data_IF_212101746293
#
_entry.id   IF_212101746293
#
_cell.length_a   1.000
_cell.length_b   1.000
_cell.length_c   1.000
_cell.angle_alpha   90.00
_cell.angle_beta   90.00
_cell.angle_gamma   90.00
#
_symmetry.space_group_name_H-M   'P 1'
#
loop_
_entity.id
_entity.type
_entity.pdbx_description
1 polymer ?
#
# COMPACT_ATOMS: atom_id res chain seq x y z
N UNK A 1 -7.50 -10.66 17.93
CA UNK A 1 -8.36 -9.46 17.17
C UNK A 1 -8.73 -8.16 16.75
N UNK A 2 -8.35 -7.45 15.54
CA UNK A 2 -8.01 -5.90 15.78
C UNK A 2 -9.88 -5.55 15.69
N UNK A 3 -10.22 -4.43 16.48
CA UNK A 3 -11.40 -3.81 16.18
C UNK A 3 -11.08 -2.37 16.22
N UNK A 4 -12.53 -2.36 14.42
CA UNK A 4 -12.38 -0.97 13.78
C UNK A 4 -13.45 -0.07 14.38
N UNK A 5 -13.10 1.01 14.20
CA UNK A 5 -14.90 1.63 13.92
C UNK A 5 -14.80 2.43 12.63
N UNK A 6 -16.34 2.79 11.85
CA UNK A 6 -16.79 3.11 10.88
C UNK A 6 -15.97 4.22 10.26
N UNK A 7 -15.59 5.18 11.26
CA UNK A 7 -14.94 6.51 11.12
C UNK A 7 -13.57 6.05 10.07
N UNK A 8 -12.93 4.84 10.81
CA UNK A 8 -11.46 5.02 10.50
C UNK A 8 -11.69 4.49 9.21
N UNK A 9 -12.70 3.28 8.94
CA UNK A 9 -13.15 2.67 7.35
C UNK A 9 -13.21 3.35 6.48
N UNK A 10 -14.19 4.42 7.09
CA UNK A 10 -14.57 5.91 5.97
C UNK A 10 -13.21 6.76 5.43
N UNK A 11 -12.87 6.86 6.55
CA UNK A 11 -11.45 7.26 6.17
C UNK A 11 -10.53 6.79 5.36
N UNK A 12 -10.21 6.01 5.46
CA UNK A 12 -8.99 4.93 4.68
C UNK A 12 -9.41 4.70 3.58
N UNK A 13 -10.55 4.18 2.94
CA UNK A 13 -11.23 3.77 2.05
C UNK A 13 -11.54 5.10 1.15
N UNK A 14 -11.56 6.65 1.76
CA UNK A 14 -11.61 8.01 0.78
C UNK A 14 -10.11 8.41 0.53
N UNK A 15 -9.26 7.82 1.48
CA UNK A 15 -7.81 8.31 1.74
C UNK A 15 -7.29 7.52 0.23
N UNK A 16 -7.95 6.01 0.03
CA UNK A 16 -6.90 5.19 -1.25
C UNK A 16 -7.75 6.18 -2.29
N UNK A 17 -8.87 6.37 -2.41
CA UNK A 17 -9.27 7.31 -3.85
C UNK A 17 -8.79 8.39 -4.57
N UNK A 18 -7.96 8.92 -3.16
CA UNK A 18 -7.54 10.12 -3.16
C UNK A 18 -6.17 10.15 -3.45
N UNK A 19 -5.21 9.37 -2.48
CA UNK A 19 -3.95 8.99 -2.88
C UNK A 19 -3.52 8.14 -4.50
N UNK A 20 -4.26 7.60 -4.57
CA UNK A 20 -4.33 6.75 -5.38
C UNK A 20 -4.79 7.37 -7.33
N UNK A 21 -5.32 8.73 -6.97
CA UNK A 21 -6.14 9.47 -8.10
C UNK A 21 -6.81 8.53 -9.26
N UNK A 22 -7.71 8.08 -7.84
CA UNK A 22 -8.86 7.13 -8.38
C UNK A 22 -10.03 7.70 -9.19
N UNK A 23 -9.87 7.12 -10.88
CA UNK A 23 -11.20 8.10 -11.34
C UNK A 23 -12.33 7.48 -11.30
N UNK A 24 -13.33 7.60 -11.81
CA UNK A 24 -14.99 6.73 -11.21
C UNK A 24 -15.12 5.94 -11.89
N UNK A 25 -15.52 4.78 -12.08
CA UNK A 25 -16.31 3.88 -12.29
C UNK A 25 -14.75 2.96 -12.62
N UNK A 26 -14.08 2.19 -11.90
CA UNK A 26 -12.44 2.14 -11.61
C UNK A 26 -12.85 0.63 -11.90
N UNK A 27 -12.56 -0.22 -12.46
CA UNK A 27 -12.30 -2.17 -12.85
C UNK A 27 -10.93 -2.28 -11.62
N UNK A 28 -11.54 -2.54 -10.48
CA UNK A 28 -10.47 -3.32 -9.42
C UNK A 28 -10.78 -4.77 -9.75
N UNK A 29 -9.82 -5.66 -9.99
CA UNK A 29 -8.97 -6.67 -9.96
C UNK A 29 -8.58 -7.31 -8.45
N UNK A 30 -9.80 -8.10 -7.95
CA UNK A 30 -9.29 -8.70 -6.93
C UNK A 30 -8.02 -10.36 -6.89
N UNK A 31 -6.83 -9.57 -6.35
CA UNK A 31 -5.98 -10.48 -6.45
C UNK A 31 -5.31 -10.41 -4.84
N UNK A 32 -5.52 -9.07 -4.14
CA UNK A 32 -5.84 -8.95 -2.53
C UNK A 32 -6.50 -9.80 -2.12
N UNK A 33 -6.42 -10.89 -0.77
CA UNK A 33 -7.55 -11.26 0.22
C UNK A 33 -8.62 -10.37 0.17
N UNK A 34 -10.12 -10.20 0.48
CA UNK A 34 -10.61 -9.56 0.87
C UNK A 34 -11.09 -9.65 2.22
N UNK A 35 -10.79 -10.44 2.87
CA UNK A 35 -10.72 -10.49 4.39
C UNK A 35 -9.38 -9.60 5.08
N UNK A 36 -7.82 -9.94 4.58
CA UNK A 36 -6.78 -9.57 4.84
C UNK A 36 -6.57 -7.83 5.00
N UNK A 37 -7.12 -7.13 6.16
CA UNK A 37 -7.15 -6.29 6.31
C UNK A 37 -8.62 -5.67 6.02
N UNK A 38 -9.64 -6.06 5.69
CA UNK A 38 -10.84 -5.82 5.25
C UNK A 38 -10.97 -6.04 3.86
N UNK A 39 -9.53 -6.07 2.85
CA UNK A 39 -9.19 -6.06 1.51
C UNK A 39 -8.90 -4.68 1.44
N UNK A 40 -8.28 -3.87 2.58
CA UNK A 40 -7.48 -2.80 2.65
C UNK A 40 -8.40 -1.78 2.08
N UNK A 41 -9.71 -1.57 3.08
CA UNK A 41 -10.82 -0.70 2.73
C UNK A 41 -11.24 -0.55 1.42
N UNK A 42 -10.47 -1.46 0.39
CA UNK A 42 -11.23 -1.07 -1.20
C UNK A 42 -12.39 -1.99 -1.36
N UNK A 43 -13.24 -2.83 -0.85
CA UNK A 43 -14.41 -3.14 -0.69
C UNK A 43 -15.11 -1.57 -0.53
N UNK A 44 -15.36 -0.58 0.19
CA UNK A 44 -15.55 0.41 0.60
C UNK A 44 -15.37 1.58 -0.34
N UNK A 45 -13.64 1.94 -0.61
CA UNK A 45 -13.33 2.70 -1.89
C UNK A 45 -13.98 2.31 -3.22
N UNK A 46 -14.10 1.20 -3.87
CA UNK A 46 -14.42 0.58 -4.96
C UNK A 46 -16.44 1.10 -5.33
N UNK A 47 -16.96 0.78 -4.05
CA UNK A 47 -18.01 0.79 -4.21
C UNK A 47 -18.60 2.66 -4.16
N UNK A 48 -17.40 3.58 -3.13
CA UNK A 48 -17.69 5.04 -3.14
C UNK A 48 -17.43 5.31 -4.52
N UNK A 49 -16.28 5.15 -5.32
CA UNK A 49 -16.37 5.47 -6.98
C UNK A 49 -17.17 4.66 -8.37
N UNK A 50 -18.22 4.23 -7.46
CA UNK A 50 -19.35 2.85 -8.39
C UNK A 50 -18.38 2.49 -9.28
N UNK A 51 -17.57 1.84 -8.93
CA UNK A 51 -16.59 1.05 -9.45
C UNK A 51 -16.79 -0.51 -9.51
N UNK A 52 -16.03 -1.15 -10.54
CA UNK A 52 -16.69 -2.92 -10.80
C UNK A 52 -15.54 -3.32 -10.25
N UNK A 53 -15.83 -4.76 -9.53
CA UNK A 53 -15.42 -5.42 -8.74
C UNK A 53 -15.20 -7.30 -9.78
N UNK A 54 -14.02 -7.71 -10.53
CA UNK A 54 -13.55 -8.20 -10.95
C UNK A 54 -13.08 -9.07 -9.61
N UNK A 55 -13.76 -10.53 -9.36
CA UNK A 55 -13.08 -11.78 -8.41
C UNK A 55 -13.01 -13.01 -9.29
N UNK A 56 -11.71 -12.95 -8.92
CA UNK A 56 -10.54 -14.54 -9.11
C UNK A 56 -10.98 -15.09 -7.96
N UNK A 57 -10.75 -16.27 -8.54
CA UNK A 57 -11.44 -18.00 -7.89
C UNK A 57 -10.04 -18.45 -7.53
N UNK A 58 -8.98 -17.75 -8.02
CA UNK A 58 -7.41 -18.47 -7.75
C UNK A 58 -6.66 -17.31 -7.80
N UNK A 59 -5.70 -17.18 -7.82
CA UNK A 59 -4.63 -16.22 -7.89
C UNK A 59 -3.92 -16.51 -8.87
N UNK A 60 -3.67 -16.55 -10.15
CA UNK A 60 -2.81 -17.21 -11.09
C UNK A 60 -2.30 -16.29 -12.01
N UNK A 61 -0.92 -16.60 -12.68
CA UNK A 61 -0.65 -15.44 -13.76
C UNK A 61 -1.54 -15.58 -14.81
N UNK A 62 -2.17 -16.61 -15.19
CA UNK A 62 -2.81 -17.20 -16.78
C UNK A 62 -5.00 -16.44 -16.16
N UNK A 63 -5.22 -16.24 -14.72
CA UNK A 63 -5.93 -15.70 -14.75
C UNK A 63 -6.15 -14.17 -14.62
N UNK A 64 -5.01 -13.96 -14.14
CA UNK A 64 -4.53 -12.72 -13.72
C UNK A 64 -5.15 -11.75 -15.53
N UNK A 65 -3.60 -12.42 -16.12
CA UNK A 65 -4.06 -11.96 -17.58
C UNK A 65 -5.23 -11.99 -17.99
N UNK A 66 -6.16 -12.82 -18.41
CA UNK A 66 -7.32 -12.83 -19.33
C UNK A 66 -8.26 -12.13 -17.90
N UNK A 67 -8.05 -11.68 -17.14
CA UNK A 67 -8.83 -10.89 -16.52
C UNK A 67 -8.54 -9.35 -17.03
N UNK A 68 -7.62 -9.31 -16.68
CA UNK A 68 -7.05 -7.79 -17.28
C UNK A 68 -7.48 -7.36 -18.95
N UNK A 69 -7.13 -8.74 -19.60
CA UNK A 69 -7.78 -8.40 -20.76
C UNK A 69 -9.03 -8.18 -21.14
N UNK A 70 -9.95 -8.63 -20.58
CA UNK A 70 -11.30 -9.24 -20.63
C UNK A 70 -12.23 -7.69 -20.00
N UNK A 71 -11.60 -7.36 -18.92
CA UNK A 71 -12.61 -6.45 -18.33
C UNK A 71 -11.90 -4.91 -18.11
N UNK A 72 -10.80 -5.20 -19.11
CA UNK A 72 -9.84 -3.82 -18.82
C UNK A 72 -9.78 -3.15 -17.96
N UNK A 73 -9.15 -4.03 -17.13
CA UNK A 73 -8.99 -3.98 -15.54
C UNK A 73 -8.19 -2.55 -15.18
N UNK A 74 -7.78 -1.85 -14.86
CA UNK A 74 -7.19 -0.29 -14.59
C UNK A 74 -6.70 -0.41 -13.24
N UNK A 75 -7.10 -1.33 -12.37
CA UNK A 75 -7.02 -0.84 -10.97
C UNK A 75 -6.11 -2.20 -9.64
N UNK A 76 -5.88 -2.09 -9.28
CA UNK A 76 -5.25 -4.20 -8.57
C UNK A 76 -4.28 -3.58 -7.59
N UNK A 77 -4.33 -4.60 -6.53
CA UNK A 77 -3.67 -4.80 -5.41
C UNK A 77 -2.87 -5.82 -5.57
N UNK A 78 -1.75 -6.15 -4.42
CA UNK A 78 -1.16 -7.41 -4.47
C UNK A 78 0.36 -7.40 -4.07
N UNK A 79 0.63 -8.47 -3.12
CA UNK A 79 2.28 -8.64 -2.17
C UNK A 79 3.01 -8.60 -4.04
N UNK A 80 4.28 -8.82 -3.42
CA UNK A 80 5.32 -8.50 -4.48
C UNK A 80 5.44 -10.02 -5.26
N UNK A 81 5.46 -11.21 -4.45
CA UNK A 81 5.11 -12.50 -5.30
C UNK A 81 3.90 -12.34 -6.49
N UNK A 82 2.81 -11.80 -6.48
CA UNK A 82 1.50 -11.21 -7.30
C UNK A 82 2.22 -10.54 -8.64
N UNK A 83 3.03 -9.68 -8.06
CA UNK A 83 3.47 -8.76 -9.33
C UNK A 83 4.33 -9.88 -10.08
N UNK A 84 5.18 -10.74 -9.40
CA UNK A 84 6.48 -11.87 -10.56
C UNK A 84 4.96 -12.84 -11.34
N UNK A 85 4.03 -13.08 -10.50
CA UNK A 85 3.13 -13.85 -11.41
C UNK A 85 2.69 -12.90 -12.69
N UNK A 86 2.43 -11.80 -12.84
CA UNK A 86 2.35 -10.79 -14.08
C UNK A 86 3.36 -11.13 -14.83
N UNK A 87 4.19 -10.67 -13.75
CA UNK A 87 5.51 -10.43 -15.18
C UNK A 87 5.47 -11.63 -15.66
N UNK A 88 5.76 -12.60 -15.57
CA UNK A 88 5.43 -14.12 -15.75
C UNK A 88 4.36 -14.03 -17.22
N UNK A 89 3.52 -13.94 -16.83
CA UNK A 89 2.34 -13.92 -17.47
C UNK A 89 2.04 -13.06 -19.29
N UNK A 90 2.76 -11.54 -19.10
CA UNK A 90 2.67 -11.00 -19.59
C UNK A 90 3.90 -11.30 -20.50
N UNK A 91 5.06 -11.47 -20.19
CA UNK A 91 6.48 -11.80 -20.91
C UNK A 91 6.43 -12.90 -21.88
N UNK A 92 6.01 -13.84 -21.41
CA UNK A 92 5.61 -15.45 -21.94
C UNK A 92 4.99 -15.03 -23.35
N UNK A 93 4.00 -13.96 -22.84
CA UNK A 93 3.26 -13.29 -24.31
C UNK A 93 3.32 -12.33 -25.25
N UNK A 94 4.65 -11.50 -25.20
CA UNK A 94 5.56 -10.48 -25.26
C UNK A 94 4.48 -9.27 -25.76
N UNK A 95 3.53 -9.23 -24.64
CA UNK A 95 2.35 -8.35 -24.72
C UNK A 95 2.54 -7.05 -23.47
N UNK A 96 2.59 -6.32 -23.99
CA UNK A 96 2.86 -5.02 -23.11
C UNK A 96 1.09 -4.29 -23.16
N UNK A 97 0.73 -3.54 -22.27
CA UNK A 97 -0.52 -3.05 -22.17
C UNK A 97 -0.88 -1.89 -22.67
N UNK A 98 -1.84 -1.57 -23.60
CA UNK A 98 -2.20 -0.76 -24.15
C UNK A 98 -2.64 0.55 -23.30
N UNK A 99 -3.66 0.49 -22.22
CA UNK A 99 -3.39 1.50 -20.97
C UNK A 99 -2.98 1.37 -20.03
N UNK A 100 -2.19 1.90 -19.04
CA UNK A 100 -2.14 1.80 -17.56
C UNK A 100 -2.92 1.45 -16.82
N UNK A 101 -2.62 -0.01 -16.04
CA UNK A 101 -3.02 -0.46 -14.97
C UNK A 101 -2.09 -0.40 -14.00
N UNK A 102 -2.82 0.49 -12.74
CA UNK A 102 -2.37 1.05 -11.33
C UNK A 102 -2.58 -0.09 -10.80
N UNK A 103 -1.54 -0.79 -9.64
CA UNK A 103 -0.83 -1.69 -8.95
C UNK A 103 -0.46 -1.28 -7.34
N UNK A 104 -0.80 -0.88 -6.16
CA UNK A 104 -0.64 -0.85 -5.00
C UNK A 104 0.18 -2.21 -4.86
N UNK A 105 1.26 -2.34 -3.84
CA UNK A 105 2.15 -3.50 -3.80
C UNK A 105 2.71 -2.72 -1.92
N UNK A 106 2.71 -3.64 -0.94
CA UNK A 106 3.06 -4.10 0.10
C UNK A 106 3.03 -4.94 1.01
N UNK A 107 3.04 -5.52 2.21
CA UNK A 107 3.29 -6.53 2.43
C UNK A 107 5.11 -7.16 2.80
N UNK A 108 5.81 -6.48 1.48
CA UNK A 108 7.26 -6.25 1.69
C UNK A 108 7.92 -5.15 0.84
N UNK A 109 9.04 -4.97 0.58
CA UNK A 109 9.62 -3.77 -0.29
C UNK A 109 9.48 -4.80 -1.65
N UNK A 110 9.04 -3.67 -2.84
CA UNK A 110 9.29 -4.88 -3.68
C UNK A 110 10.58 -4.36 -4.23
N UNK A 111 11.29 -5.74 -5.07
CA UNK A 111 12.62 -5.24 -5.27
C UNK A 111 12.63 -4.44 -6.89
N UNK A 112 13.67 -3.88 -7.08
CA UNK A 112 13.53 -2.81 -7.90
C UNK A 112 13.79 -3.15 -9.26
N UNK A 113 14.18 -4.41 -9.46
CA UNK A 113 14.20 -5.15 -10.82
C UNK A 113 12.81 -5.71 -11.10
N UNK A 114 11.48 -5.98 -10.28
CA UNK A 114 10.36 -5.95 -10.34
C UNK A 114 9.70 -4.84 -10.65
N UNK A 115 9.83 -3.58 -10.28
CA UNK A 115 9.65 -2.58 -10.18
C UNK A 115 9.02 -1.85 -11.35
N UNK A 116 10.60 -2.19 -11.90
CA UNK A 116 11.15 -1.98 -13.91
C UNK A 116 10.16 -2.63 -14.75
N UNK A 117 10.77 -3.88 -14.18
CA UNK A 117 9.61 -5.23 -14.82
C UNK A 117 8.05 -4.88 -15.08
N UNK A 118 7.87 -4.36 -14.19
CA UNK A 118 5.73 -4.05 -14.34
C UNK A 118 5.63 -2.89 -15.07
N UNK A 119 6.91 -1.88 -14.79
CA UNK A 119 7.02 -0.43 -15.47
C UNK A 119 6.87 -0.22 -17.23
N UNK A 120 8.22 -2.01 -17.53
CA UNK A 120 8.26 -1.44 -19.21
C UNK A 120 6.65 -2.94 -19.55
N UNK A 121 6.09 -3.36 -18.82
CA UNK A 121 4.66 -3.62 -19.16
C UNK A 121 3.47 -3.05 -19.45
N UNK A 122 3.84 -1.64 -18.69
CA UNK A 122 2.70 -0.91 -18.70
C UNK A 122 1.56 -0.62 -17.65
N UNK A 123 1.92 -1.19 -16.56
CA UNK A 123 1.60 -1.22 -15.04
C UNK A 123 2.50 -0.11 -14.35
N UNK A 124 1.78 0.88 -13.84
CA UNK A 124 2.29 1.86 -12.73
C UNK A 124 2.09 1.43 -11.13
N UNK A 125 3.67 1.08 -10.53
CA UNK A 125 3.40 0.37 -9.18
C UNK A 125 3.72 1.32 -8.08
N UNK A 126 2.49 1.73 -7.24
CA UNK A 126 2.97 2.68 -5.92
C UNK A 126 3.10 1.29 -4.75
N UNK A 127 3.95 1.71 -4.16
CA UNK A 127 4.10 0.70 -2.84
C UNK A 127 3.90 1.61 -1.80
N UNK A 128 3.15 1.37 -0.90
CA UNK A 128 2.02 1.28 0.23
C UNK A 128 3.03 0.36 1.45
N UNK A 129 2.64 1.18 2.23
CA UNK A 129 3.12 0.54 3.82
C UNK A 129 1.96 0.61 4.80
N UNK A 130 1.18 -0.43 5.22
CA UNK A 130 0.39 -0.58 6.59
C UNK A 130 0.18 -1.92 7.33
N UNK A 131 -0.67 -1.92 8.90
CA UNK A 131 -1.26 -3.23 8.83
C UNK A 131 -2.63 -2.97 9.50
N UNK A 132 -2.65 -4.01 10.11
CA UNK A 132 -4.21 -4.69 10.75
C UNK A 132 -4.50 -3.12 11.39
N UNK A 133 -4.05 -3.02 12.29
CA UNK A 133 -4.36 -2.12 13.23
C UNK A 133 -4.26 -0.36 12.48
N UNK A 134 -4.09 -0.41 11.89
CA UNK A 134 -4.66 0.81 10.44
C UNK A 134 -5.15 0.77 9.15
N UNK A 135 -5.96 -0.55 9.29
CA UNK A 135 -7.42 -0.70 8.26
C UNK A 135 -6.75 -1.29 7.09
N UNK A 136 -5.30 -1.36 6.58
CA UNK A 136 -4.30 -1.27 5.70
C UNK A 136 -3.62 -0.39 5.15
N UNK A 137 -3.02 0.21 4.08
CA UNK A 137 -2.22 1.06 3.54
C UNK A 137 -2.64 2.72 4.88
N UNK A 138 -1.60 2.52 5.13
CA UNK A 138 -1.46 3.86 5.77
C UNK A 138 -0.36 5.29 5.66
N UNK A 139 0.77 5.09 4.99
CA UNK A 139 1.87 5.44 4.31
C UNK A 139 2.13 5.23 2.53
N UNK A 140 2.37 5.83 1.91
CA UNK A 140 2.75 5.61 0.24
C UNK A 140 4.23 6.37 -0.47
N UNK A 141 4.62 5.63 -1.31
CA UNK A 141 5.70 6.02 -2.09
C UNK A 141 5.27 7.10 -2.73
N UNK A 142 4.89 8.27 -2.63
CA UNK A 142 4.38 9.34 -3.56
C UNK A 142 6.18 9.52 -4.54
N UNK A 143 5.50 9.71 -5.96
CA UNK A 143 6.35 10.35 -6.91
C UNK A 143 6.85 11.39 -6.53
N UNK A 144 7.87 12.00 -6.67
CA UNK A 144 8.17 13.51 -7.27
C UNK A 144 8.33 13.98 -8.77
N UNK A 145 7.97 14.98 -8.94
CA UNK A 145 8.29 15.01 -10.91
C UNK A 145 10.11 15.08 -10.81
N UNK A 146 10.22 15.55 -10.22
CA UNK A 146 11.79 16.05 -10.31
C UNK A 146 12.76 14.69 -10.60
N UNK A 147 12.25 13.47 -9.70
CA UNK A 147 12.62 12.56 -10.23
C UNK A 147 12.83 12.08 -11.44
N UNK A 148 11.82 12.35 -12.36
CA UNK A 148 11.54 11.69 -14.00
C UNK A 148 12.75 12.00 -14.42
N UNK A 149 14.19 12.47 -14.76
CA UNK A 149 14.94 12.87 -14.71
C UNK A 149 15.90 11.40 -14.72
N UNK A 150 16.02 11.08 -13.07
CA UNK A 150 17.00 10.04 -12.98
C UNK A 150 17.17 8.65 -13.43
N UNK A 151 18.36 8.36 -13.08
CA UNK A 151 18.22 7.12 -14.07
C UNK A 151 17.61 5.87 -14.11
N UNK A 152 16.38 4.70 -14.31
CA UNK A 152 15.56 3.63 -13.82
C UNK A 152 15.74 3.29 -13.13
N UNK A 153 17.31 2.83 -12.42
CA UNK A 153 17.47 2.17 -11.11
C UNK A 153 17.92 2.67 -10.04
N UNK A 154 17.95 4.17 -9.88
CA UNK A 154 17.66 5.19 -9.13
C UNK A 154 16.15 5.09 -8.54
N UNK A 155 15.44 5.53 -10.06
CA UNK A 155 13.87 5.52 -9.60
C UNK A 155 13.40 4.34 -9.12
N UNK A 156 13.84 3.31 -9.24
CA UNK A 156 13.21 2.27 -8.67
C UNK A 156 13.75 1.97 -7.21
N UNK A 157 14.68 2.16 -6.85
CA UNK A 157 15.46 2.22 -5.61
C UNK A 157 14.43 3.45 -4.71
N UNK A 158 14.12 4.74 -5.26
CA UNK A 158 12.95 5.51 -4.81
C UNK A 158 11.81 5.12 -4.64
N UNK A 159 10.52 4.05 -5.44
CA UNK A 159 10.11 3.74 -5.30
C UNK A 159 9.54 2.77 -4.56
N UNK A 160 10.94 2.31 -3.88
CA UNK A 160 11.07 0.91 -3.13
C UNK A 160 10.53 1.01 -1.49
N UNK A 161 11.28 2.95 -1.13
CA UNK A 161 10.56 3.10 -0.22
C UNK A 161 9.27 3.54 0.29
N UNK A 162 8.51 3.17 1.10
CA UNK A 162 8.02 3.47 1.65
C UNK A 162 7.08 5.10 1.57
N UNK A 163 7.52 5.62 1.45
CA UNK A 163 7.26 6.85 1.72
C UNK A 163 6.42 7.61 2.46
N UNK A 164 5.64 8.36 2.95
CA UNK A 164 4.86 9.74 3.21
C UNK A 164 3.45 8.74 3.35
N UNK A 165 3.62 9.99 4.94
CA UNK A 165 1.87 9.35 5.07
C UNK A 165 0.79 9.54 4.53
N UNK A 166 -0.42 8.90 4.57
CA UNK A 166 -2.03 9.16 3.66
C UNK A 166 -2.40 10.60 3.99
N UNK A 167 -3.18 11.18 3.16
CA UNK A 167 -3.91 12.67 3.62
C UNK A 167 -4.60 12.55 4.50
N UNK A 168 -5.43 11.64 5.01
CA UNK A 168 -6.43 10.68 6.39
C UNK A 168 -5.46 10.28 6.55
N UNK A 169 -4.20 10.23 7.12
CA UNK A 169 -3.49 9.90 7.94
C UNK A 169 -3.12 11.10 9.05
N UNK A 170 -3.20 11.11 10.35
CA UNK A 170 -2.85 12.19 10.65
C UNK A 170 -1.36 12.61 11.14
N UNK A 171 -0.51 11.88 11.76
CA UNK A 171 0.78 12.07 12.00
C UNK A 171 1.61 10.65 12.01
N UNK A 172 2.90 10.62 11.26
CA UNK A 172 3.96 9.54 11.49
C UNK A 172 5.33 9.98 12.66
N UNK A 173 5.87 9.24 13.28
CA UNK A 173 6.76 9.81 13.90
C UNK A 173 7.94 8.46 13.74
N UNK A 174 9.45 8.33 13.92
CA UNK A 174 9.92 7.38 14.14
C UNK A 174 10.96 7.83 15.72
N UNK A 175 10.91 6.88 16.36
CA UNK A 175 11.80 7.22 18.00
C UNK A 175 12.75 6.21 17.73
N UNK A 176 13.74 6.46 18.95
CA UNK A 176 14.32 5.86 19.53
C UNK A 176 14.22 5.19 20.49
N UNK A 177 13.50 3.84 20.48
CA UNK A 177 13.33 3.11 21.56
C UNK A 177 13.79 3.18 23.25
N UNK A 178 15.02 3.74 23.49
CA UNK A 178 15.46 3.75 24.23
C UNK A 178 15.48 5.06 25.05
N UNK A 179 15.51 6.51 23.98
CA UNK A 179 15.05 7.39 24.36
C UNK A 179 13.48 8.11 24.71
N UNK A 180 12.84 7.35 23.84
CA UNK A 180 11.66 7.81 23.57
C UNK A 180 11.53 8.90 22.58
N UNK A 181 12.73 9.92 22.40
CA UNK A 181 13.16 10.58 21.21
C UNK A 181 13.18 10.14 19.91
N UNK A 182 13.03 11.61 19.03
CA UNK A 182 12.59 11.28 17.16
C UNK A 182 14.08 11.32 16.85
N UNK A 183 14.04 10.26 15.97
CA UNK A 183 15.32 10.02 15.43
C UNK A 183 15.50 11.31 14.05
N UNK A 184 16.91 11.50 14.36
CA UNK A 184 17.25 12.53 12.72
C UNK A 184 16.89 12.27 11.52
N UNK A 185 16.60 13.28 10.53
CA UNK A 185 16.41 12.23 9.39
C UNK A 185 17.69 11.90 8.36
N UNK A 186 18.41 11.19 8.73
CA UNK A 186 19.81 10.86 7.87
C UNK A 186 19.72 9.69 6.99
N UNK A 187 18.37 9.17 7.03
CA UNK A 187 17.93 7.97 6.28
C UNK A 187 19.30 6.50 6.67
N UNK A 188 19.27 6.74 7.95
CA UNK A 188 20.54 5.46 8.66
C UNK A 188 20.54 5.42 9.93
N UNK A 189 19.95 5.93 10.61
CA UNK A 189 19.23 5.92 12.22
C UNK A 189 18.22 5.16 12.52
N UNK A 190 18.22 3.90 13.07
CA UNK A 190 16.85 3.33 12.38
C UNK A 190 16.37 3.70 14.08
N UNK A 191 15.42 3.47 14.13
CA UNK A 191 13.96 3.85 15.37
C UNK A 191 12.71 2.88 15.21
N UNK A 192 11.81 3.17 15.92
CA UNK A 192 10.21 2.46 15.58
C UNK A 192 9.65 3.17 14.86
N UNK A 193 8.40 2.88 14.21
CA UNK A 193 7.54 3.67 13.20
C UNK A 193 6.47 3.71 14.28
N UNK A 194 6.32 4.85 15.02
CA UNK A 194 4.59 5.20 15.16
C UNK A 194 3.79 6.02 14.53
N UNK A 195 2.28 5.73 14.48
CA UNK A 195 1.26 6.20 14.27
C UNK A 195 0.32 6.69 14.48
N UNK A 196 -0.44 7.37 14.26
CA UNK A 196 -1.30 8.16 14.97
C UNK A 196 -2.78 9.10 14.32
N UNK A 197 -3.92 8.84 14.33
CA UNK A 197 -4.58 9.34 14.02
C UNK A 197 -6.04 8.65 13.70
N UNK A 198 -6.87 8.70 12.67
CA UNK A 198 -8.18 8.72 12.84
C UNK A 198 -8.45 7.25 12.38
N UNK A 199 -7.70 6.88 11.48
CA UNK A 199 -7.23 5.87 10.80
C UNK A 199 -6.63 4.43 12.01
N UNK A 200 -6.27 4.50 13.25
CA UNK A 200 -5.98 4.07 13.98
C UNK A 200 -6.81 2.83 14.81
N UNK A 201 -6.63 1.90 14.63
CA UNK A 201 -7.92 0.53 15.83
C UNK A 201 -8.08 1.42 16.34
N UNK A 202 -9.63 1.04 17.53
CA UNK A 202 -9.80 0.95 18.99
C UNK A 202 -9.02 0.31 19.60
N UNK A 203 -8.01 -0.84 19.19
CA UNK A 203 -7.99 -1.76 20.11
C UNK A 203 -8.15 -3.19 19.58
N UNK A 204 -7.35 -4.08 20.56
CA UNK A 204 -7.79 -5.46 20.31
C UNK A 204 -8.58 -6.10 21.30
N UNK A 205 -9.53 -6.92 20.38
CA UNK A 205 -10.61 -7.60 21.16
C UNK A 205 -10.36 -8.32 22.05
N UNK A 206 -10.85 -7.62 23.38
CA UNK A 206 -11.08 -8.43 24.81
C UNK A 206 -9.91 -8.37 25.28
N UNK A 207 -8.59 -7.55 25.00
CA UNK A 207 -7.56 -7.74 25.35
C UNK A 207 -7.18 -6.42 25.91
N UNK A 208 -7.31 -5.63 26.71
CA UNK A 208 -6.83 -4.62 27.13
C UNK A 208 -5.27 -4.52 27.43
N UNK A 209 -4.85 -5.07 28.32
CA UNK A 209 -3.46 -4.94 28.11
C UNK A 209 -2.46 -4.91 27.31
N UNK A 210 -3.11 -5.65 26.12
CA UNK A 210 -2.00 -5.83 24.64
C UNK A 210 -2.73 -4.19 23.98
N UNK A 211 -3.91 -3.99 24.14
CA UNK A 211 -4.27 -2.39 24.01
C UNK A 211 -3.01 -1.53 24.47
N UNK A 212 -3.33 -1.14 25.75
CA UNK A 212 -2.28 -0.59 26.36
C UNK A 212 -1.24 -0.15 26.41
N UNK A 213 -0.16 -1.64 26.10
CA UNK A 213 0.94 -1.68 25.60
C UNK A 213 0.93 -1.32 24.13
N UNK A 214 0.38 -1.02 23.15
CA UNK A 214 -0.21 -0.88 21.73
C UNK A 214 -0.20 1.23 22.15
N UNK A 215 -0.62 1.15 22.95
CA UNK A 215 -1.06 2.61 22.87
C UNK A 215 -0.59 3.24 23.91
N UNK A 216 1.27 4.22 23.57
CA UNK A 216 1.41 5.15 24.62
C UNK A 216 1.58 6.65 23.78
N UNK A 217 1.09 7.63 24.86
CA UNK A 217 1.28 8.54 24.82
C UNK A 217 0.00 9.32 23.61
N UNK A 218 -0.51 8.91 23.33
CA UNK A 218 -1.56 8.45 21.83
C UNK A 218 -0.94 8.09 20.53
N UNK A 219 0.47 7.59 20.98
CA UNK A 219 0.66 6.85 19.67
C UNK A 219 0.68 5.51 19.83
N UNK A 220 0.31 4.76 18.31
CA UNK A 220 0.27 3.16 18.44
C UNK A 220 1.74 2.68 17.85
N UNK A 221 2.17 2.22 18.66
CA UNK A 221 3.58 1.44 18.87
C UNK A 221 3.63 0.78 17.44
N UNK A 222 3.83 0.26 16.47
CA UNK A 222 4.11 -0.72 15.27
C UNK A 222 4.58 -1.83 15.43
N UNK A 223 5.68 -1.81 16.12
CA UNK A 223 6.84 -2.76 16.65
C UNK A 223 7.64 -2.53 15.39
N UNK A 224 7.38 -2.02 14.03
CA UNK A 224 8.32 -2.09 12.59
C UNK A 224 9.49 -1.44 13.12
N UNK A 225 10.67 -1.74 12.39
CA UNK A 225 11.68 -0.71 12.30
C UNK A 225 11.82 -0.04 10.84
N UNK A 226 12.09 1.54 11.13
CA UNK A 226 12.40 2.55 10.19
C UNK A 226 13.69 3.51 10.66
N UNK A 227 13.47 4.14 9.29
CA UNK A 227 14.54 5.38 9.21
C UNK A 227 13.87 6.68 8.38
N UNK A 228 14.30 7.75 8.45
CA UNK A 228 13.89 8.87 8.24
C UNK A 228 14.68 9.45 7.35
N UNK A 229 14.74 9.61 5.65
CA UNK A 229 15.35 10.23 4.88
C UNK A 229 14.95 12.15 4.81
N UNK A 230 16.09 12.79 4.15
CA UNK A 230 15.72 13.98 4.18
C UNK A 230 15.25 14.47 3.09
N UNK A 231 14.32 13.65 2.21
CA UNK A 231 13.80 14.10 1.28
C UNK A 231 12.18 13.61 0.78
#
# INVERSE_FOLDING_TARGET
GVLYHYRGAYLNALGNALEWDMNVHPVYLWTLPMFHCNGWCFPWTIAAKAGTNVCLRKVEGRSIYKAIKKYKVDHMCGAPIVLNLVIEAFSDRQITLSKECKVMTAAAPPPPKTLKAMQKLGFSVTHVYGLTEVYGPCVVSTWKEDWDHLPLDDQANLKARQGIEYLVQEDINVIDVKTGESIPWDGKTIGELLLRGNITMKGYLKNIDATEEAFDNGWFHTGDLAVIHTD
#
